data_IF_894188407474
#
_entry.id   IF_894188407474
#
_cell.length_a   1.000
_cell.length_b   1.000
_cell.length_c   1.000
_cell.angle_alpha   90.00
_cell.angle_beta   90.00
_cell.angle_gamma   90.00
#
_symmetry.space_group_name_H-M   'P 1'
#
loop_
_entity.id
_entity.type
_entity.pdbx_description
1 polymer ?
#
# COMPACT_ATOMS: atom_id res chain seq x y z
N UNK A 1 31.97 10.72 -15.86
CA UNK A 1 32.69 10.19 -14.97
C UNK A 1 32.94 8.70 -15.25
N UNK A 2 33.85 8.29 -14.95
CA UNK A 2 34.50 6.65 -15.07
C UNK A 2 34.76 6.28 -14.34
N UNK A 3 34.71 5.15 -13.17
CA UNK A 3 35.37 4.66 -12.23
C UNK A 3 36.38 3.46 -12.85
N UNK A 4 37.84 3.27 -13.08
CA UNK A 4 38.15 2.23 -13.57
C UNK A 4 38.89 1.53 -12.35
N UNK A 5 38.62 0.06 -11.94
CA UNK A 5 39.69 -0.32 -11.15
C UNK A 5 39.93 -1.83 -11.97
N UNK A 6 41.31 -1.96 -11.67
CA UNK A 6 42.60 -3.56 -12.57
C UNK A 6 41.79 -4.91 -11.86
N UNK A 7 41.32 -4.82 -10.95
CA UNK A 7 41.02 -6.52 -10.38
C UNK A 7 39.79 -6.01 -9.42
N UNK A 8 38.84 -6.98 -9.19
CA UNK A 8 37.55 -6.69 -8.29
C UNK A 8 38.38 -7.78 -7.19
N UNK A 9 38.77 -7.19 -5.91
CA UNK A 9 39.04 -8.28 -4.44
C UNK A 9 38.37 -7.28 -3.61
N UNK A 10 38.63 -8.25 -2.08
CA UNK A 10 37.44 -7.92 -0.91
C UNK A 10 38.50 -6.32 -0.64
N UNK A 11 39.18 -5.80 -0.51
CA UNK A 11 39.97 -4.22 -1.08
C UNK A 11 39.28 -3.21 -1.91
N UNK A 12 39.57 -3.85 -2.74
CA UNK A 12 38.96 -2.58 -3.73
C UNK A 12 37.41 -2.74 -4.11
N UNK A 13 36.73 -3.90 -3.46
CA UNK A 13 35.44 -3.80 -3.30
C UNK A 13 34.90 -3.11 -2.11
N UNK A 14 36.44 -3.10 -1.04
CA UNK A 14 35.66 -1.90 0.78
C UNK A 14 35.92 -0.48 0.19
N UNK A 15 37.07 -0.05 -1.24
CA UNK A 15 37.42 1.15 -1.20
C UNK A 15 35.84 1.70 -2.25
N UNK A 16 35.52 0.55 -2.67
CA UNK A 16 34.42 1.52 -3.32
C UNK A 16 33.36 1.59 -2.88
N UNK A 17 32.61 0.62 -1.51
CA UNK A 17 31.52 1.07 -0.83
C UNK A 17 32.11 2.48 0.32
N UNK A 18 33.31 2.26 0.94
CA UNK A 18 33.53 3.48 1.60
C UNK A 18 33.55 4.86 0.50
N UNK A 19 33.95 5.24 -0.62
CA UNK A 19 33.90 5.83 -1.53
C UNK A 19 32.39 6.75 -1.63
N UNK A 20 31.27 5.24 -1.91
CA UNK A 20 30.07 5.90 -2.29
C UNK A 20 29.48 6.08 -0.58
N UNK A 21 29.69 6.08 0.57
CA UNK A 21 29.10 6.33 1.59
C UNK A 21 29.82 7.24 2.10
N UNK A 22 30.95 7.85 2.09
CA UNK A 22 31.75 9.50 1.91
C UNK A 22 30.82 10.43 0.90
N UNK A 23 30.83 9.82 -0.24
CA UNK A 23 30.21 10.65 -1.61
C UNK A 23 28.65 10.83 -0.76
N UNK A 24 28.28 10.16 -0.55
CA UNK A 24 26.16 10.32 0.05
C UNK A 24 26.39 11.49 1.34
N UNK A 25 27.45 10.74 1.77
CA UNK A 25 27.45 12.19 3.28
C UNK A 25 28.13 13.75 3.09
N UNK A 26 28.74 13.79 1.74
CA UNK A 26 29.12 14.45 1.45
C UNK A 26 28.39 15.49 1.61
N UNK A 27 27.37 15.19 -0.48
CA UNK A 27 26.51 15.56 -0.82
C UNK A 27 25.32 15.86 0.36
N UNK A 28 25.06 15.27 1.45
CA UNK A 28 23.78 15.45 2.46
C UNK A 28 24.88 16.97 3.24
N UNK A 29 25.79 16.86 3.27
CA UNK A 29 25.84 18.09 4.26
C UNK A 29 26.04 19.35 3.40
N UNK A 30 26.52 19.00 2.08
CA UNK A 30 26.28 20.61 1.00
C UNK A 30 24.94 20.58 0.81
N UNK A 31 23.90 20.21 0.92
CA UNK A 31 22.65 20.67 1.04
C UNK A 31 21.61 20.41 2.06
N UNK A 32 22.68 20.31 3.29
CA UNK A 32 21.96 20.66 4.88
C UNK A 32 20.97 19.91 4.89
N UNK A 33 21.03 18.49 4.65
CA UNK A 33 20.16 17.33 4.94
C UNK A 33 20.89 16.18 5.79
N UNK A 34 19.85 15.52 6.41
CA UNK A 34 20.45 14.53 6.91
C UNK A 34 20.38 13.35 6.29
N UNK A 35 21.19 12.78 5.90
CA UNK A 35 21.61 11.05 5.13
C UNK A 35 21.14 9.77 5.69
N UNK A 36 21.41 10.68 7.41
CA UNK A 36 21.45 8.90 8.07
C UNK A 36 19.73 8.60 9.02
N UNK A 37 19.21 9.50 8.51
CA UNK A 37 17.30 9.29 9.21
C UNK A 37 16.74 8.99 7.72
N UNK A 38 15.86 7.77 8.43
CA UNK A 38 14.62 7.03 7.26
C UNK A 38 13.06 7.69 7.92
N UNK A 39 12.93 8.96 7.90
CA UNK A 39 11.14 9.23 8.54
C UNK A 39 10.24 8.83 7.66
N UNK A 40 10.67 9.04 6.28
CA UNK A 40 9.38 8.64 5.06
C UNK A 40 8.92 7.01 5.65
N UNK A 41 9.84 6.19 6.12
CA UNK A 41 9.50 4.39 6.15
C UNK A 41 8.48 4.66 6.66
N UNK A 42 8.83 5.25 8.54
CA UNK A 42 7.79 4.83 9.29
C UNK A 42 6.47 5.61 8.54
N UNK A 43 6.72 6.26 8.29
CA UNK A 43 5.08 7.35 7.47
C UNK A 43 4.47 6.46 6.84
N UNK A 44 5.33 6.14 5.81
CA UNK A 44 4.72 5.14 4.98
C UNK A 44 3.66 3.28 5.31
N UNK A 45 4.83 3.12 6.49
CA UNK A 45 3.99 1.99 7.75
C UNK A 45 2.54 2.28 8.40
N UNK A 46 2.91 3.64 8.67
CA UNK A 46 1.49 3.86 9.67
C UNK A 46 0.38 3.96 8.65
N UNK A 47 0.50 4.61 7.39
CA UNK A 47 -0.45 4.91 6.52
C UNK A 47 -0.96 3.53 5.96
N UNK A 48 -0.09 2.48 5.55
CA UNK A 48 -0.33 1.27 5.32
C UNK A 48 -1.18 0.57 6.02
N UNK A 49 -0.78 0.63 7.36
CA UNK A 49 -1.54 0.17 8.43
C UNK A 49 -2.46 0.21 8.93
N UNK A 50 -3.16 1.70 8.06
CA UNK A 50 -4.39 2.23 8.55
C UNK A 50 -5.05 1.14 7.16
N UNK A 51 -4.71 1.16 6.21
CA UNK A 51 -5.55 0.48 5.15
C UNK A 51 -5.83 -0.93 5.51
N UNK A 52 -4.71 -1.66 6.23
CA UNK A 52 -4.53 -3.31 6.48
C UNK A 52 -5.82 -3.41 7.69
N UNK A 53 -6.05 -2.08 8.35
CA UNK A 53 -7.26 -2.45 9.14
C UNK A 53 -8.81 -2.25 8.92
N UNK A 54 -8.40 -1.16 7.53
CA UNK A 54 -9.91 -0.92 7.21
C UNK A 54 -10.25 -2.09 6.53
N UNK A 55 -9.63 -2.87 5.55
CA UNK A 55 -9.71 -4.02 5.00
C UNK A 55 -10.16 -5.15 5.37
N UNK A 56 -9.48 -5.57 7.50
CA UNK A 56 -9.48 -6.32 8.10
C UNK A 56 -10.96 -6.40 8.48
N UNK A 57 -11.30 -4.63 8.63
CA UNK A 57 -13.17 -4.26 9.28
C UNK A 57 -14.07 -4.45 8.22
N UNK A 58 -13.58 -4.09 6.72
CA UNK A 58 -14.46 -4.61 5.83
C UNK A 58 -14.64 -6.14 5.48
N UNK A 59 -13.55 -6.74 5.56
CA UNK A 59 -14.00 -8.34 5.59
C UNK A 59 -14.98 -9.12 6.49
N UNK A 60 -14.67 -8.20 8.13
CA UNK A 60 -15.76 -8.83 8.96
C UNK A 60 -16.91 -8.13 8.39
N UNK A 61 -16.73 -7.27 8.36
CA UNK A 61 -18.75 -6.91 7.85
C UNK A 61 -19.51 -7.60 7.17
N UNK A 62 -18.94 -7.92 6.10
CA UNK A 62 -19.27 -8.89 4.98
C UNK A 62 -19.59 -10.15 5.09
N UNK A 63 -18.36 -10.93 6.27
CA UNK A 63 -18.68 -12.06 6.27
C UNK A 63 -19.47 -12.00 7.56
N UNK A 64 -19.80 -11.40 8.34
CA UNK A 64 -20.94 -11.48 9.30
C UNK A 64 -22.57 -11.36 8.77
N UNK A 65 -22.28 -10.59 7.54
CA UNK A 65 -23.63 -10.48 6.49
C UNK A 65 -23.57 -11.20 5.23
N UNK A 66 -23.41 -12.62 4.90
CA UNK A 66 -23.03 -13.49 3.94
C UNK A 66 -24.01 -13.51 2.86
N UNK A 67 -25.26 -13.21 3.13
CA UNK A 67 -26.58 -12.50 2.01
C UNK A 67 -26.99 -11.47 1.70
N UNK A 68 -26.14 -10.25 2.62
CA UNK A 68 -26.46 -8.70 2.37
C UNK A 68 -25.19 -8.20 1.45
N UNK A 69 -25.52 -7.64 0.18
CA UNK A 69 -24.55 -6.75 -0.43
C UNK A 69 -24.84 -5.27 -0.09
N UNK A 70 -23.57 -4.78 -0.43
CA UNK A 70 -23.57 -3.44 -0.18
C UNK A 70 -23.34 -2.49 -1.12
N UNK A 71 -22.99 -1.44 -0.64
CA UNK A 71 -22.57 -0.32 -1.76
C UNK A 71 -21.27 0.39 -1.03
N UNK A 72 -20.57 0.55 -1.64
CA UNK A 72 -19.18 1.37 -0.70
C UNK A 72 -19.56 2.21 -0.04
N UNK A 73 -20.65 3.14 -0.06
CA UNK A 73 -21.21 4.35 0.85
C UNK A 73 -21.86 3.64 2.05
N UNK A 74 -22.05 2.31 1.67
CA UNK A 74 -23.05 1.41 2.71
C UNK A 74 -21.39 1.19 4.14
N UNK A 75 -20.84 0.50 3.21
CA UNK A 75 -19.38 0.11 3.70
C UNK A 75 -19.50 0.89 4.69
N UNK A 76 -18.95 2.06 4.02
CA UNK A 76 -18.16 3.12 4.83
C UNK A 76 -18.79 3.91 5.52
N UNK A 77 -20.12 4.37 5.56
CA UNK A 77 -21.59 4.45 6.58
C UNK A 77 -21.10 3.40 8.12
N UNK A 78 -21.41 2.05 7.24
CA UNK A 78 -21.32 0.98 8.57
C UNK A 78 -20.23 0.42 9.48
N UNK A 79 -18.77 1.08 9.15
CA UNK A 79 -17.87 1.14 9.38
C UNK A 79 -17.62 2.47 9.89
N UNK A 80 -18.32 3.82 9.88
CA UNK A 80 -18.10 5.23 10.87
C UNK A 80 -16.85 6.19 10.34
N UNK A 81 -16.42 5.69 8.59
CA UNK A 81 -15.38 6.05 7.97
C UNK A 81 -15.69 7.04 6.92
N UNK A 82 -16.52 8.00 6.63
CA UNK A 82 -17.08 8.72 5.67
C UNK A 82 -15.88 9.41 4.85
N UNK A 83 -14.89 9.76 5.27
CA UNK A 83 -13.30 10.47 4.67
C UNK A 83 -12.88 9.35 3.70
N UNK A 84 -13.18 8.05 4.20
CA UNK A 84 -12.42 7.06 3.21
C UNK A 84 -13.31 6.48 2.25
N UNK A 85 -13.78 6.96 1.76
CA UNK A 85 -14.44 6.12 0.48
C UNK A 85 -13.97 5.30 -0.71
N UNK A 86 -13.30 6.35 -0.38
CA UNK A 86 -12.24 6.21 -1.94
C UNK A 86 -10.98 4.80 -1.67
N UNK A 87 -10.89 4.97 -0.43
CA UNK A 87 -9.74 3.59 0.24
C UNK A 87 -10.84 2.15 0.21
N UNK A 88 -11.73 3.00 0.61
CA UNK A 88 -13.11 1.31 0.57
C UNK A 88 -13.14 0.70 -0.42
N UNK A 89 -13.50 2.07 -1.66
CA UNK A 89 -13.52 1.36 -2.74
C UNK A 89 -12.54 0.56 -3.41
N UNK A 90 -11.60 0.95 -3.01
CA UNK A 90 -10.18 0.44 -3.77
C UNK A 90 -9.58 -0.93 -3.13
N UNK A 91 -10.26 -0.93 -1.86
CA UNK A 91 -10.09 -2.35 -0.71
C UNK A 91 -10.98 -3.36 -1.59
N UNK A 92 -12.46 -3.21 -1.82
CA UNK A 92 -13.48 -3.62 -2.12
C UNK A 92 -12.82 -4.17 -3.28
N UNK A 93 -12.58 -3.37 -4.19
CA UNK A 93 -12.17 -3.95 -5.63
C UNK A 93 -11.26 -4.85 -5.66
N UNK A 94 -10.23 -4.81 -4.99
CA UNK A 94 -9.10 -5.40 -4.60
C UNK A 94 -9.60 -6.98 -4.10
N UNK A 95 -10.24 -6.67 -3.48
CA UNK A 95 -10.94 -8.55 -2.68
C UNK A 95 -11.76 -8.82 -3.37
N UNK A 96 -12.93 -8.26 -4.08
CA UNK A 96 -13.07 -9.05 -5.52
C UNK A 96 -12.60 -9.52 -6.50
N UNK A 97 -11.30 -8.66 -6.78
CA UNK A 97 -10.37 -9.25 -8.11
C UNK A 97 -9.56 -10.75 -7.72
N UNK A 98 -9.60 -10.83 -6.34
CA UNK A 98 -8.78 -11.63 -5.72
C UNK A 98 -9.44 -12.85 -5.07
N UNK A 99 -9.79 -14.32 -5.50
CA UNK A 99 -10.76 -15.28 -5.43
C UNK A 99 -10.27 -16.00 -3.92
N UNK A 100 -9.33 -15.57 -3.61
CA UNK A 100 -9.10 -16.35 -2.20
C UNK A 100 -9.83 -15.19 -0.79
N UNK A 101 -10.46 -14.10 -0.97
CA UNK A 101 -11.05 -13.29 -0.13
C UNK A 101 -12.42 -13.80 -0.38
N UNK A 102 -13.02 -14.36 -1.44
CA UNK A 102 -14.37 -15.35 -1.24
C UNK A 102 -15.00 -14.07 -0.91
N UNK A 103 -15.21 -12.36 -2.09
CA UNK A 103 -15.70 -11.74 -2.06
C UNK A 103 -16.16 -11.53 -3.42
N UNK A 104 -17.58 -11.19 -4.34
CA UNK A 104 -18.05 -10.71 -5.32
C UNK A 104 -18.21 -9.77 -5.37
N UNK A 105 -17.95 -9.15 -6.68
CA UNK A 105 -18.79 -7.59 -6.75
C UNK A 105 -19.73 -8.29 -7.94
N UNK A 106 -21.01 -7.65 -7.47
CA UNK A 106 -22.13 -7.91 -8.40
C UNK A 106 -22.52 -6.56 -9.24
N UNK A 107 -22.14 -7.02 -10.51
CA UNK A 107 -21.97 -5.93 -11.70
C UNK A 107 -23.28 -6.05 -12.37
N UNK A 108 -24.85 -5.38 -12.66
CA UNK A 108 -25.52 -5.32 -13.50
C UNK A 108 -24.58 -4.66 -14.81
N UNK A 109 -24.89 -4.90 -16.27
CA UNK A 109 -24.52 -4.85 -17.36
C UNK A 109 -23.96 -3.66 -17.49
N UNK A 110 -24.72 -2.43 -17.10
CA UNK A 110 -24.49 -0.82 -17.46
C UNK A 110 -24.06 -0.40 -16.50
N UNK A 111 -23.60 -0.34 -15.49
CA UNK A 111 -23.72 0.11 -13.85
C UNK A 111 -22.08 0.80 -14.16
N UNK A 112 -21.88 2.08 -13.66
CA UNK A 112 -20.77 2.64 -13.35
C UNK A 112 -19.96 1.63 -12.05
N UNK A 113 -18.77 1.35 -12.44
CA UNK A 113 -18.12 0.59 -10.93
C UNK A 113 -18.51 1.36 -9.69
N UNK A 114 -18.17 2.74 -9.26
CA UNK A 114 -18.70 3.26 -8.30
C UNK A 114 -20.18 2.69 -7.57
N UNK A 115 -21.10 2.46 -8.15
CA UNK A 115 -22.49 2.05 -8.04
C UNK A 115 -22.40 0.17 -8.06
N UNK A 116 -21.27 -0.35 -8.04
CA UNK A 116 -21.20 -1.99 -7.54
C UNK A 116 -21.84 -2.04 -6.22
N UNK A 117 -22.07 -3.19 -6.17
CA UNK A 117 -22.30 -4.38 -5.09
C UNK A 117 -21.47 -5.10 -4.63
N UNK A 118 -21.15 -5.35 -3.24
CA UNK A 118 -20.14 -6.47 -2.73
C UNK A 118 -20.90 -7.62 -1.81
N UNK A 119 -20.62 -8.81 -1.93
CA UNK A 119 -20.75 -9.66 -1.38
C UNK A 119 -19.99 -10.90 -0.80
N UNK A 120 -20.39 -11.92 -0.07
CA UNK A 120 -19.27 -12.59 0.49
C UNK A 120 -19.96 -13.67 -0.80
N UNK A 121 -18.84 -14.58 -1.31
CA UNK A 121 -19.00 -15.75 -2.07
C UNK A 121 -19.29 -16.70 -1.03
N UNK A 122 -20.34 -17.37 -1.76
CA UNK A 122 -20.99 -18.73 -1.46
C UNK A 122 -19.53 -20.16 -1.90
#
# INVERSE_FOLDING_TARGET
MTITIDRIDPFAFGVLVALYERAVGLYASLININAYHQPGVEAGKKEANKVVKLQQAIISLLRSNPTVSYTVEEVAGALNVPDDVEVTFKVLLHLSANCDHKIKQLLPVSTPLVASRFQVAT
#
